data_IF_514810436892
#
_entry.id   IF_514810436892
#
_cell.length_a   1.000
_cell.length_b   1.000
_cell.length_c   1.000
_cell.angle_alpha   90.00
_cell.angle_beta   90.00
_cell.angle_gamma   90.00
#
_symmetry.space_group_name_H-M   'P 1'
#
loop_
_entity.id
_entity.type
_entity.pdbx_description
1 polymer ?
#
# COMPACT_ATOMS: atom_id res chain seq x y z
N UNK A 1 -3.40 -7.84 -28.44
CA UNK A 1 -4.46 -7.00 -27.98
C UNK A 1 -5.73 -7.92 -27.48
N UNK A 2 -6.87 -8.01 -26.84
CA UNK A 2 -7.69 -9.07 -26.54
C UNK A 2 -8.74 -7.69 -26.43
N UNK A 3 -10.09 -8.39 -26.63
CA UNK A 3 -11.39 -8.05 -26.45
C UNK A 3 -12.29 -7.84 -24.89
N UNK A 4 -11.34 -8.50 -23.96
CA UNK A 4 -11.87 -8.29 -22.60
C UNK A 4 -10.67 -8.99 -21.71
N UNK A 5 -11.22 -9.03 -20.48
CA UNK A 5 -10.07 -9.32 -19.50
C UNK A 5 -10.08 -11.32 -19.57
N UNK A 6 -11.38 -11.93 -19.43
CA UNK A 6 -11.77 -13.26 -19.82
C UNK A 6 -10.92 -13.88 -21.17
N UNK A 7 -10.93 -12.76 -22.12
CA UNK A 7 -10.18 -13.27 -23.45
C UNK A 7 -8.78 -13.32 -23.37
N UNK A 8 -8.21 -12.35 -22.42
CA UNK A 8 -6.71 -12.59 -22.51
C UNK A 8 -6.05 -13.34 -21.45
N UNK A 9 -7.46 -13.92 -19.83
CA UNK A 9 -7.02 -14.91 -19.29
C UNK A 9 -7.23 -15.96 -20.39
N UNK A 10 -7.65 -16.32 -21.01
CA UNK A 10 -8.59 -17.97 -21.73
C UNK A 10 -6.85 -17.87 -22.83
N UNK A 11 -6.40 -16.55 -23.47
CA UNK A 11 -5.45 -16.56 -24.24
C UNK A 11 -3.62 -16.97 -24.06
N UNK A 12 -3.78 -16.39 -22.67
CA UNK A 12 -2.16 -16.30 -22.09
C UNK A 12 -2.05 -16.60 -20.98
N UNK A 13 -3.36 -17.33 -19.93
CA UNK A 13 -3.06 -17.59 -18.11
C UNK A 13 -2.44 -16.36 -17.65
N UNK A 14 -3.25 -14.78 -18.19
CA UNK A 14 -2.84 -13.85 -17.28
C UNK A 14 -3.53 -13.83 -15.68
N UNK A 15 -2.61 -13.89 -14.91
CA UNK A 15 -3.82 -13.64 -13.21
C UNK A 15 -3.65 -12.30 -13.06
N UNK A 16 -2.67 -11.38 -13.82
CA UNK A 16 -2.56 -9.69 -13.10
C UNK A 16 -3.37 -8.61 -14.20
N UNK A 17 -4.45 -8.21 -13.27
CA UNK A 17 -4.92 -6.63 -14.35
C UNK A 17 -4.53 -5.14 -13.59
N UNK A 18 -3.78 -4.50 -14.51
CA UNK A 18 -3.30 -3.14 -14.14
C UNK A 18 -4.11 -2.63 -14.84
N UNK A 19 -4.92 -1.10 -14.11
CA UNK A 19 -5.73 -0.82 -14.50
C UNK A 19 -5.95 0.65 -14.41
N UNK A 20 -5.71 1.40 -16.05
CA UNK A 20 -4.93 3.19 -16.32
C UNK A 20 -6.72 3.44 -16.68
N UNK A 21 -7.87 3.13 -16.94
CA UNK A 21 -8.70 4.09 -17.48
C UNK A 21 -8.42 5.00 -16.82
N UNK A 22 -9.77 6.45 -17.28
CA UNK A 22 -9.99 7.17 -16.68
C UNK A 22 -11.29 6.78 -15.82
N UNK A 23 -11.15 7.87 -14.51
CA UNK A 23 -11.46 7.55 -13.53
C UNK A 23 -12.99 6.99 -13.69
N UNK A 24 -13.88 7.81 -14.69
CA UNK A 24 -15.14 7.46 -15.45
C UNK A 24 -15.24 6.01 -15.53
N UNK A 25 -14.38 5.04 -16.18
CA UNK A 25 -14.68 4.12 -16.35
C UNK A 25 -13.68 2.81 -15.78
N UNK A 26 -13.28 3.68 -14.80
CA UNK A 26 -12.87 3.03 -13.68
C UNK A 26 -13.22 1.20 -12.87
N UNK A 27 -14.73 1.97 -12.39
CA UNK A 27 -15.46 1.20 -12.01
C UNK A 27 -16.18 -0.08 -12.79
N UNK A 28 -16.16 -0.19 -14.00
CA UNK A 28 -16.51 -0.50 -15.22
C UNK A 28 -15.23 -1.90 -15.57
N UNK A 29 -14.29 -0.95 -15.55
CA UNK A 29 -12.78 -2.01 -15.86
C UNK A 29 -13.14 -2.97 -14.54
N UNK A 30 -12.93 -2.17 -12.89
CA UNK A 30 -12.94 -3.34 -11.86
C UNK A 30 -13.82 -4.57 -11.62
N UNK A 31 -14.92 -4.19 -12.42
CA UNK A 31 -16.22 -5.11 -12.71
C UNK A 31 -15.48 -6.32 -13.22
N UNK A 32 -15.20 -5.87 -14.58
CA UNK A 32 -14.80 -6.84 -15.20
C UNK A 32 -14.05 -7.78 -15.15
N UNK A 33 -12.91 -7.46 -14.17
CA UNK A 33 -12.06 -8.21 -13.96
C UNK A 33 -11.99 -9.03 -12.76
N UNK A 34 -13.16 -8.50 -11.71
CA UNK A 34 -13.76 -9.39 -10.75
C UNK A 34 -14.25 -11.00 -11.33
N UNK A 35 -15.54 -10.27 -12.20
CA UNK A 35 -16.07 -10.97 -13.28
C UNK A 35 -15.24 -12.11 -13.75
N UNK A 36 -14.01 -11.91 -14.19
CA UNK A 36 -12.60 -12.56 -15.24
C UNK A 36 -12.22 -13.24 -14.14
N UNK A 37 -12.91 -13.63 -12.35
CA UNK A 37 -11.67 -14.18 -11.47
C UNK A 37 -10.57 -14.00 -11.74
N UNK A 38 -9.92 -12.68 -11.95
CA UNK A 38 -8.60 -12.30 -12.35
C UNK A 38 -8.00 -12.57 -10.72
N UNK A 39 -6.84 -13.21 -10.82
CA UNK A 39 -6.14 -13.39 -8.88
C UNK A 39 -6.15 -11.69 -8.11
N UNK A 40 -5.35 -10.88 -9.08
CA UNK A 40 -5.01 -9.59 -8.76
C UNK A 40 -5.25 -8.32 -9.70
N UNK A 41 -5.93 -7.34 -9.22
CA UNK A 41 -6.58 -6.18 -10.19
C UNK A 41 -5.73 -4.73 -9.67
N UNK A 42 -5.11 -4.36 -10.13
CA UNK A 42 -4.07 -3.58 -9.45
C UNK A 42 -4.64 -1.74 -10.17
N UNK A 43 -5.03 -1.24 -9.27
CA UNK A 43 -5.98 0.08 -9.68
C UNK A 43 -5.37 1.06 -9.71
N UNK A 44 -4.82 1.96 -10.48
CA UNK A 44 -3.30 3.29 -10.68
C UNK A 44 -4.14 4.30 -10.38
N UNK A 45 -5.60 4.06 -10.98
CA UNK A 45 -6.43 5.72 -11.56
C UNK A 45 -6.56 6.17 -10.29
N UNK A 46 -6.22 7.56 -10.35
CA UNK A 46 -6.58 8.75 -8.99
C UNK A 46 -8.19 9.31 -9.12
N UNK A 47 -8.67 9.71 -8.44
CA UNK A 47 -10.20 10.70 -8.70
C UNK A 47 -11.19 9.95 -9.22
N UNK A 48 -11.03 8.10 -8.75
CA UNK A 48 -12.79 7.53 -8.83
C UNK A 48 -13.29 8.11 -7.73
N UNK A 49 -14.74 8.09 -8.19
CA UNK A 49 -15.98 8.72 -7.04
C UNK A 49 -16.03 7.75 -6.25
N UNK A 50 -16.14 7.79 -4.92
CA UNK A 50 -15.92 7.00 -3.98
C UNK A 50 -17.16 5.95 -3.66
N UNK A 51 -18.73 6.37 -4.21
CA UNK A 51 -19.43 5.57 -4.47
C UNK A 51 -18.83 4.55 -5.70
N UNK A 52 -18.17 4.63 -6.56
CA UNK A 52 -17.53 3.69 -7.71
C UNK A 52 -16.33 2.85 -6.69
N UNK A 53 -15.61 3.49 -5.98
CA UNK A 53 -14.78 2.56 -5.22
C UNK A 53 -15.57 1.53 -4.18
N UNK A 54 -16.53 1.97 -3.28
CA UNK A 54 -17.37 1.47 -2.75
C UNK A 54 -18.10 0.69 -3.20
N UNK A 55 -18.89 0.53 -4.23
CA UNK A 55 -19.46 -0.22 -5.88
C UNK A 55 -18.58 -1.58 -5.46
N UNK A 56 -17.53 -1.03 -5.88
CA UNK A 56 -16.42 -2.61 -7.20
C UNK A 56 -16.03 -3.23 -6.03
N UNK A 57 -15.52 -2.73 -4.57
CA UNK A 57 -14.90 -3.40 -3.47
C UNK A 57 -16.08 -4.26 -2.83
N UNK A 58 -17.38 -3.59 -2.49
CA UNK A 58 -18.72 -4.47 -2.30
C UNK A 58 -19.64 -5.87 -2.77
N UNK A 59 -18.82 -5.28 -3.97
CA UNK A 59 -18.99 -6.43 -5.93
C UNK A 59 -17.77 -7.48 -5.18
N UNK A 60 -16.82 -7.00 -4.84
CA UNK A 60 -15.58 -8.62 -5.35
C UNK A 60 -16.25 -9.34 -3.73
N UNK A 61 -16.66 -8.31 -2.50
CA UNK A 61 -17.19 -9.14 -1.42
C UNK A 61 -18.23 -10.23 -1.48
N UNK A 62 -18.87 -9.99 -2.88
CA UNK A 62 -20.53 -10.25 -2.92
C UNK A 62 -20.02 -11.51 -4.38
N UNK A 63 -18.99 -11.53 -4.80
CA UNK A 63 -18.18 -12.79 -5.16
C UNK A 63 -16.94 -13.40 -4.02
N UNK A 64 -16.78 -13.31 -3.15
CA UNK A 64 -15.88 -14.23 -2.52
C UNK A 64 -14.72 -13.82 -2.51
N UNK A 65 -13.91 -12.43 -2.93
CA UNK A 65 -13.04 -12.00 -2.71
C UNK A 65 -12.16 -12.66 -3.34
N UNK A 66 -12.07 -13.27 -4.32
CA UNK A 66 -11.85 -14.07 -5.34
C UNK A 66 -9.96 -13.19 -6.23
N UNK A 67 -10.70 -11.96 -6.01
CA UNK A 67 -9.97 -11.00 -6.87
C UNK A 67 -9.49 -10.21 -5.79
N UNK A 68 -8.11 -10.02 -5.33
CA UNK A 68 -7.43 -9.24 -4.73
C UNK A 68 -7.34 -7.92 -5.45
N UNK A 69 -7.19 -7.16 -4.51
CA UNK A 69 -7.36 -5.48 -5.26
C UNK A 69 -6.33 -4.45 -4.52
N UNK A 70 -5.30 -4.08 -5.29
CA UNK A 70 -4.46 -2.87 -4.88
C UNK A 70 -5.15 -0.91 -5.18
N UNK A 71 -5.22 -0.82 -4.44
CA UNK A 71 -5.60 1.00 -4.61
C UNK A 71 -7.05 1.12 -4.27
N UNK A 72 -7.87 2.07 -5.29
CA UNK A 72 -7.31 2.90 -6.69
C UNK A 72 -6.30 3.75 -5.45
N UNK A 73 -6.10 4.47 -6.76
CA UNK A 73 -4.81 6.00 -6.55
C UNK A 73 -3.56 5.39 -5.96
N UNK A 74 -2.87 4.22 -6.56
CA UNK A 74 -1.82 3.84 -5.97
C UNK A 74 -0.72 3.51 -7.14
N UNK A 75 0.65 3.55 -6.90
CA UNK A 75 1.87 2.75 -7.81
C UNK A 75 1.23 1.70 -8.06
N UNK A 76 0.81 0.69 -7.32
CA UNK A 76 0.99 -0.41 -7.84
C UNK A 76 1.75 -1.31 -7.04
N UNK A 77 2.52 -2.74 -7.09
CA UNK A 77 3.39 -3.20 -6.36
C UNK A 77 4.22 -3.61 -7.34
N UNK A 78 5.91 -3.95 -6.67
CA UNK A 78 6.63 -4.56 -7.20
C UNK A 78 7.44 -5.47 -6.36
N UNK A 79 7.82 -6.36 -6.32
CA UNK A 79 8.76 -7.45 -6.28
C UNK A 79 10.30 -7.61 -6.96
N UNK A 80 11.62 -6.64 -6.74
CA UNK A 80 12.42 -6.23 -7.67
C UNK A 80 13.07 -7.72 -7.98
N UNK A 81 13.40 -7.64 -9.23
CA UNK A 81 14.17 -8.75 -9.99
C UNK A 81 13.01 -9.58 -10.09
N UNK A 82 11.52 -9.65 -10.02
CA UNK A 82 10.75 -10.59 -10.29
C UNK A 82 9.30 -10.50 -11.06
N UNK A 83 8.52 -9.34 -10.44
CA UNK A 83 7.22 -8.85 -10.90
C UNK A 83 7.08 -6.99 -10.33
N UNK A 84 6.59 -6.82 -11.53
CA UNK A 84 6.09 -5.24 -11.29
C UNK A 84 4.94 -5.27 -12.40
N UNK A 85 3.85 -5.30 -11.25
CA UNK A 85 2.11 -4.87 -11.60
C UNK A 85 2.29 -3.40 -11.02
N UNK A 86 2.20 -2.41 -11.77
CA UNK A 86 2.16 -1.21 -11.59
C UNK A 86 3.26 0.54 -12.52
N UNK A 87 3.46 1.09 -11.91
CA UNK A 87 3.99 2.33 -12.13
C UNK A 87 5.41 2.25 -11.92
N UNK A 88 5.79 1.82 -10.67
CA UNK A 88 7.08 2.00 -9.93
C UNK A 88 8.36 1.86 -10.64
N UNK A 89 9.11 2.75 -10.77
CA UNK A 89 10.04 2.53 -11.63
C UNK A 89 11.39 1.72 -10.94
N UNK A 90 11.26 0.47 -11.79
CA UNK A 90 12.34 -0.90 -11.46
C UNK A 90 13.48 -0.78 -11.48
N UNK A 91 14.09 0.77 -12.13
CA UNK A 91 15.76 0.83 -11.45
C UNK A 91 15.70 1.28 -9.82
N UNK A 92 14.89 1.55 -9.07
CA UNK A 92 14.96 2.65 -7.81
C UNK A 92 15.31 2.07 -7.07
N UNK A 93 15.35 0.53 -6.96
CA UNK A 93 15.72 -0.47 -5.94
C UNK A 93 16.04 -1.73 -6.54
N UNK A 94 17.28 -2.45 -5.60
CA UNK A 94 17.34 -3.85 -6.30
C UNK A 94 16.49 -4.39 -5.33
N UNK A 95 16.81 -6.57 -5.36
CA UNK A 95 15.71 -6.92 -4.55
C UNK A 95 16.89 -7.09 -3.45
N UNK A 96 15.99 -7.28 -2.00
CA UNK A 96 16.75 -7.48 -0.74
C UNK A 96 15.91 -7.98 -0.06
N UNK A 97 15.66 -7.89 1.30
CA UNK A 97 15.02 -7.49 2.16
C UNK A 97 13.56 -6.89 3.05
N UNK A 98 13.72 -6.14 2.41
CA UNK A 98 13.24 -5.31 3.08
C UNK A 98 11.44 -5.48 2.17
N UNK A 99 10.48 -5.51 3.25
CA UNK A 99 9.04 -5.40 2.61
C UNK A 99 8.54 -3.46 3.19
N UNK A 100 7.68 -2.67 2.14
CA UNK A 100 7.54 -1.68 1.85
C UNK A 100 5.93 -1.70 1.87
N UNK A 101 5.14 -1.38 3.05
CA UNK A 101 3.84 -1.18 2.57
C UNK A 101 3.59 0.55 2.46
N UNK A 102 2.97 1.61 1.94
CA UNK A 102 2.72 2.68 1.98
C UNK A 102 1.60 3.22 0.88
N UNK A 103 0.98 4.54 1.76
CA UNK A 103 -0.28 5.02 1.05
C UNK A 103 0.10 5.54 0.02
N UNK A 104 1.38 6.23 0.40
CA UNK A 104 1.94 7.65 -0.74
C UNK A 104 2.71 6.79 -1.53
N UNK A 105 2.77 7.11 -3.22
CA UNK A 105 3.20 6.59 -3.98
C UNK A 105 4.37 7.43 -3.85
N UNK A 106 4.37 8.52 -3.68
CA UNK A 106 6.17 9.47 -3.78
C UNK A 106 6.71 9.05 -2.85
N UNK A 107 6.14 8.83 -1.53
CA UNK A 107 6.77 8.41 -0.14
C UNK A 107 7.46 6.92 -0.44
N UNK A 108 6.74 6.10 -1.41
CA UNK A 108 7.27 4.94 -1.31
C UNK A 108 8.43 4.91 -2.76
N UNK A 109 8.56 5.52 -3.51
CA UNK A 109 9.76 5.72 -4.04
C UNK A 109 10.77 6.55 -3.53
N UNK A 110 10.66 7.53 -2.79
CA UNK A 110 11.51 8.02 -1.71
C UNK A 110 12.40 6.87 -0.61
N UNK A 111 11.31 6.19 -0.43
CA UNK A 111 11.90 5.19 0.64
C UNK A 111 12.89 3.75 0.00
N UNK A 112 12.11 3.33 -1.01
CA UNK A 112 12.89 2.59 -2.04
C UNK A 112 14.45 3.27 -2.61
N UNK A 113 14.07 4.48 -2.70
CA UNK A 113 15.53 4.69 -3.33
C UNK A 113 16.95 4.96 -1.75
N UNK A 114 15.81 5.69 -0.87
CA UNK A 114 16.49 5.97 0.00
C UNK A 114 17.74 4.41 1.08
N UNK A 115 16.42 3.11 0.81
CA UNK A 115 17.48 2.05 0.73
C UNK A 115 17.81 1.02 0.02
N UNK A 116 17.98 2.03 -1.32
CA UNK A 116 17.99 0.83 -2.09
C UNK A 116 19.39 0.17 -2.31
N UNK A 117 20.35 0.09 -1.29
CA UNK A 117 21.67 -0.53 -0.86
C UNK A 117 21.28 -1.65 -0.29
N UNK A 118 20.07 -1.50 0.08
CA UNK A 118 19.89 -3.07 0.92
C UNK A 118 19.08 -3.69 0.52
N UNK A 119 17.54 -2.70 -0.35
CA UNK A 119 16.87 -3.75 -1.68
C UNK A 119 15.51 -4.00 -0.70
N UNK A 120 14.54 -4.23 -1.29
CA UNK A 120 13.20 -4.40 -1.08
C UNK A 120 12.62 -6.24 -1.39
N UNK A 121 11.89 -6.90 -0.61
CA UNK A 121 11.38 -8.39 -0.86
C UNK A 121 10.20 -7.67 -2.10
N UNK A 122 9.53 -6.58 -1.49
CA UNK A 122 8.39 -6.37 -2.13
C UNK A 122 8.45 -5.19 -1.62
N UNK A 123 7.72 -3.81 -2.34
CA UNK A 123 7.20 -2.28 -2.18
C UNK A 123 5.54 -2.33 -2.72
N UNK A 124 4.67 -2.22 -1.66
CA UNK A 124 3.32 -1.95 -2.48
C UNK A 124 2.80 -0.90 -1.84
N UNK A 125 2.18 0.37 -2.79
CA UNK A 125 1.31 1.33 -2.86
C UNK A 125 0.27 0.71 -2.48
N UNK A 126 -0.90 0.94 -1.09
CA UNK A 126 -1.88 0.65 -1.24
C UNK A 126 -2.78 1.13 -1.12
N UNK A 127 -2.19 2.88 -1.81
CA UNK A 127 -3.19 4.11 -2.41
C UNK A 127 -3.61 5.23 -1.26
N UNK A 128 -3.90 6.26 -1.53
CA UNK A 128 -4.45 7.19 -0.48
C UNK A 128 -5.91 7.67 -0.65
N UNK A 129 -6.91 6.63 -1.58
CA UNK A 129 -8.06 6.74 -1.39
C UNK A 129 -9.01 6.59 0.21
N UNK A 130 -10.38 7.10 0.50
CA UNK A 130 -10.79 6.89 1.61
C UNK A 130 -11.04 4.99 1.33
N UNK A 131 -11.59 4.57 0.30
CA UNK A 131 -11.66 3.24 -0.04
C UNK A 131 -10.78 2.56 -0.67
N UNK A 132 -10.19 1.49 0.08
CA UNK A 132 -8.51 0.77 -0.70
C UNK A 132 -9.34 -0.78 -0.12
N UNK A 133 -8.74 -1.13 -1.53
CA UNK A 133 -9.09 -2.69 -1.29
C UNK A 133 -8.05 -3.79 -0.94
N UNK A 134 -6.31 -3.14 -0.04
CA UNK A 134 -5.98 -3.93 0.15
C UNK A 134 -5.41 -2.60 1.13
N UNK A 135 -5.18 -3.18 2.67
CA UNK A 135 -4.82 -2.35 3.97
C UNK A 135 -3.43 -2.58 4.47
N UNK A 136 -2.59 -1.44 5.36
CA UNK A 136 -1.62 -1.81 5.72
C UNK A 136 -1.68 -3.58 6.09
N UNK A 137 -2.97 -3.84 6.96
CA UNK A 137 -3.46 -5.09 7.71
C UNK A 137 -2.55 -6.34 7.04
N UNK A 138 -3.37 -6.21 5.54
CA UNK A 138 -3.21 -7.74 4.50
C UNK A 138 -1.58 -7.45 4.14
N UNK A 139 -1.06 -5.92 4.12
CA UNK A 139 0.00 -5.98 3.78
C UNK A 139 1.09 -6.84 4.86
N UNK A 140 0.74 -6.15 6.05
CA UNK A 140 1.42 -6.60 7.21
C UNK A 140 1.81 -8.24 7.56
N UNK A 141 0.41 -8.67 7.27
CA UNK A 141 0.06 -10.39 7.12
C UNK A 141 1.25 -11.12 5.67
N UNK A 142 0.98 -10.51 4.70
CA UNK A 142 1.49 -10.92 3.72
C UNK A 142 3.27 -10.77 3.81
N UNK A 143 3.74 -10.27 4.75
CA UNK A 143 5.05 -9.81 4.95
C UNK A 143 5.55 -10.53 6.05
N UNK A 144 4.54 -10.71 6.99
CA UNK A 144 4.96 -12.12 8.06
C UNK A 144 4.94 -13.15 7.15
N UNK A 145 4.22 -13.99 6.49
CA UNK A 145 4.30 -14.94 6.06
C UNK A 145 5.86 -15.14 4.93
N UNK A 146 5.69 -13.79 4.20
CA UNK A 146 6.77 -14.05 3.49
C UNK A 146 8.41 -14.27 3.84
N UNK A 147 9.23 -15.35 3.80
CA UNK A 147 10.34 -15.86 4.03
C UNK A 147 11.68 -15.05 3.79
N UNK A 148 11.43 -13.82 2.32
CA UNK A 148 12.18 -13.48 1.82
C UNK A 148 11.92 -12.22 2.45
N UNK A 149 11.28 -11.66 3.06
CA UNK A 149 10.59 -10.51 4.08
C UNK A 149 11.12 -10.71 5.08
N UNK A 150 12.43 -9.68 5.90
CA UNK A 150 13.21 -9.94 7.25
C UNK A 150 12.76 -8.54 8.12
N UNK A 151 12.27 -7.75 7.45
CA UNK A 151 12.40 -6.13 7.91
C UNK A 151 10.91 -5.35 7.17
N UNK A 152 10.14 -4.43 8.23
CA UNK A 152 9.48 -3.84 7.21
C UNK A 152 8.98 -2.27 7.39
N UNK A 153 8.92 -1.62 6.66
CA UNK A 153 8.64 -0.19 6.27
C UNK A 153 7.43 -0.03 5.99
N UNK A 154 6.54 0.64 7.13
CA UNK A 154 5.18 0.87 7.12
C UNK A 154 5.18 3.05 7.02
N UNK A 155 4.39 3.01 5.79
CA UNK A 155 4.38 4.20 5.43
C UNK A 155 2.61 4.55 5.61
N UNK A 156 2.16 5.84 6.96
CA UNK A 156 1.05 5.86 6.67
C UNK A 156 1.12 7.36 6.62
N UNK A 157 -0.35 7.57 6.98
CA UNK A 157 -0.84 9.37 6.90
C UNK A 157 -1.66 9.90 7.92
N UNK A 158 -1.97 11.25 8.17
CA UNK A 158 -2.95 11.65 8.58
C UNK A 158 -4.43 11.42 7.78
N UNK A 159 -5.37 11.39 8.84
CA UNK A 159 -6.82 10.89 8.46
C UNK A 159 -7.25 9.64 8.94
N UNK A 160 -8.06 9.36 9.20
CA UNK A 160 -8.80 7.62 9.69
C UNK A 160 -8.47 7.36 10.94
N UNK A 161 -8.35 6.30 10.76
CA UNK A 161 -7.54 5.05 11.90
C UNK A 161 -6.98 3.99 11.42
N UNK A 162 -6.28 3.66 10.25
CA UNK A 162 -5.81 2.61 9.47
C UNK A 162 -4.29 2.29 10.34
N UNK A 163 -3.81 3.33 10.86
CA UNK A 163 -2.61 3.21 11.50
C UNK A 163 -2.68 2.69 12.85
N UNK A 164 -3.58 2.78 13.40
CA UNK A 164 -4.15 2.69 14.98
C UNK A 164 -4.30 1.36 14.91
N UNK A 165 -4.91 0.70 13.93
CA UNK A 165 -5.24 -0.57 13.31
C UNK A 165 -4.13 -1.55 12.97
N UNK A 166 -3.03 -0.88 12.66
CA UNK A 166 -2.53 -1.67 12.11
C UNK A 166 -1.48 -1.63 13.48
N UNK A 167 -1.56 -0.82 14.25
CA UNK A 167 -0.21 -1.00 15.16
C UNK A 167 -0.93 -2.19 16.32
N UNK A 168 -2.31 -1.75 16.61
CA UNK A 168 -2.26 -3.19 16.94
C UNK A 168 -2.09 -4.81 16.37
N UNK A 169 -2.48 -4.67 15.21
CA UNK A 169 -2.09 -5.93 14.64
C UNK A 169 -0.68 -6.61 14.75
N UNK A 170 -0.01 -5.33 14.32
CA UNK A 170 1.52 -5.41 14.67
C UNK A 170 1.79 -6.23 16.24
N UNK A 171 1.25 -5.92 16.86
CA UNK A 171 1.55 -5.86 18.46
C UNK A 171 1.39 -7.60 18.52
N UNK A 172 0.13 -8.09 17.89
CA UNK A 172 -0.20 -9.76 18.47
C UNK A 172 -0.14 -10.46 16.87
N UNK A 173 0.31 -10.31 16.07
CA UNK A 173 0.77 -10.92 14.62
C UNK A 173 2.15 -10.67 13.89
N UNK A 174 2.12 -9.71 14.10
CA UNK A 174 4.15 -9.75 13.76
C UNK A 174 5.18 -9.64 14.29
N UNK A 175 6.27 -10.77 13.91
CA UNK A 175 7.53 -10.73 14.86
C UNK A 175 8.15 -10.34 13.91
N UNK A 176 8.31 -9.52 13.18
CA UNK A 176 9.69 -9.34 12.52
C UNK A 176 9.51 -7.33 12.72
N UNK A 177 10.83 -7.00 12.19
CA UNK A 177 10.65 -5.52 12.92
C UNK A 177 10.27 -5.16 11.94
N UNK A 178 9.54 -3.52 12.80
CA UNK A 178 9.04 -2.97 12.41
C UNK A 178 9.42 -1.32 12.04
N UNK A 179 9.57 -1.16 11.51
CA UNK A 179 9.85 0.76 11.59
C UNK A 179 8.61 1.71 10.54
N UNK A 180 8.27 2.27 10.76
CA UNK A 180 6.80 3.26 10.69
C UNK A 180 7.46 4.66 10.33
N UNK A 181 6.56 5.46 9.29
CA UNK A 181 6.53 6.95 9.08
C UNK A 181 5.40 7.60 8.94
N UNK A 182 5.13 8.37 9.04
CA UNK A 182 3.47 9.14 9.37
C UNK A 182 3.50 10.28 8.40
N UNK A 183 3.27 10.59 7.37
CA UNK A 183 3.06 11.84 7.37
C UNK A 183 2.08 12.95 7.42
N UNK A 184 2.53 14.15 7.07
CA UNK A 184 1.64 15.32 7.83
C UNK A 184 2.09 15.65 9.47
N UNK A 185 2.79 15.36 9.83
CA UNK A 185 3.35 16.66 11.12
C UNK A 185 2.90 17.69 11.47
N UNK A 186 3.23 18.46 9.86
CA UNK A 186 2.84 19.47 9.98
C UNK A 186 1.48 20.34 9.21
N UNK A 187 0.66 19.35 8.82
CA UNK A 187 -0.71 19.60 8.61
C UNK A 187 -1.44 20.47 9.36
N UNK A 188 -2.16 21.65 8.74
CA UNK A 188 -3.13 22.10 9.48
C UNK A 188 -4.50 21.39 9.43
N UNK A 189 -4.99 21.38 10.62
CA UNK A 189 -6.55 21.06 10.60
C UNK A 189 -7.56 21.50 10.00
N UNK A 190 -8.64 20.74 9.21
CA UNK A 190 -9.62 20.39 8.82
C UNK A 190 -9.24 20.79 7.02
N UNK A 191 -7.88 20.81 6.92
CA UNK A 191 -7.39 20.72 5.52
C UNK A 191 -7.06 19.32 4.65
N UNK A 192 -7.43 18.76 3.27
CA UNK A 192 -6.86 17.90 3.26
C UNK A 192 -5.87 17.93 2.81
N UNK A 193 -4.73 17.29 2.63
CA UNK A 193 -3.57 17.00 2.16
C UNK A 193 -3.05 16.26 1.36
N UNK A 194 -3.08 16.35 0.09
CA UNK A 194 -2.92 15.83 -1.46
C UNK A 194 -4.17 14.14 -1.53
N UNK A 195 -4.21 13.57 -0.59
CA UNK A 195 -5.14 12.57 -0.64
C UNK A 195 -6.52 12.89 0.05
N UNK A 196 -7.72 12.39 -0.64
CA UNK A 196 -8.89 12.66 0.09
C UNK A 196 -9.08 12.28 1.39
N UNK A 197 -8.38 11.42 1.73
CA UNK A 197 -8.54 10.72 3.27
C UNK A 197 -7.59 11.60 4.20
N UNK A 198 -6.64 12.24 3.88
CA UNK A 198 -5.50 12.51 4.39
C UNK A 198 -6.24 14.26 5.04
N UNK A 199 -6.69 14.52 6.22
CA UNK A 199 -7.78 15.02 6.88
C UNK A 199 -7.42 14.77 8.33
N UNK A 200 -7.11 15.74 9.24
CA UNK A 200 -7.34 15.73 10.17
C UNK A 200 -8.53 16.64 10.90
N UNK A 201 -9.31 15.71 11.76
CA UNK A 201 -10.62 16.49 12.28
C UNK A 201 -10.40 16.50 13.65
N UNK A 202 -10.36 17.57 14.18
CA UNK A 202 -10.42 17.24 15.66
C UNK A 202 -9.27 16.99 16.13
N UNK A 203 -9.03 15.91 17.33
CA UNK A 203 -7.67 15.03 18.02
C UNK A 203 -7.27 13.61 16.83
N UNK A 204 -8.63 13.45 16.81
CA UNK A 204 -8.19 12.16 16.24
C UNK A 204 -7.33 12.44 14.82
N UNK A 205 -6.57 11.18 14.24
CA UNK A 205 -6.10 10.88 13.03
C UNK A 205 -4.80 12.11 13.26
N UNK A 206 -4.94 12.58 13.44
CA UNK A 206 -2.87 13.42 13.28
C UNK A 206 -1.98 12.23 13.16
N UNK A 207 -0.67 13.01 12.93
CA UNK A 207 0.16 12.42 12.54
C UNK A 207 0.93 11.83 14.25
N UNK A 208 0.88 12.84 14.81
CA UNK A 208 0.96 12.68 16.41
C UNK A 208 0.48 11.46 17.30
N UNK A 209 -0.72 11.61 17.37
CA UNK A 209 -1.60 10.23 17.77
C UNK A 209 -1.07 8.60 16.92
N UNK A 210 -0.96 9.38 15.77
CA UNK A 210 -0.57 7.35 15.07
C UNK A 210 0.81 6.88 15.27
N UNK A 211 1.47 8.10 15.18
CA UNK A 211 3.39 7.97 16.06
C UNK A 211 3.55 7.15 17.12
N UNK A 212 2.34 7.42 18.43
CA UNK A 212 2.05 7.66 19.83
C UNK A 212 1.64 5.81 19.89
N UNK A 213 0.72 5.60 18.82
CA UNK A 213 0.03 4.09 18.55
C UNK A 213 0.92 3.12 18.43
N UNK A 214 2.08 3.68 17.16
CA UNK A 214 2.99 2.69 16.34
C UNK A 214 4.56 2.52 18.19
N UNK A 215 4.55 3.56 18.50
CA UNK A 215 5.54 3.49 20.00
C UNK A 215 5.12 2.71 20.96
N UNK A 216 3.88 2.73 21.03
CA UNK A 216 3.58 2.05 22.51
C UNK A 216 3.04 0.43 21.93
N UNK A 217 3.44 -0.07 20.43
CA UNK A 217 4.02 -1.39 20.44
C UNK A 217 5.17 -1.89 20.13
N UNK A 218 6.34 -0.83 20.25
CA UNK A 218 7.52 -0.88 20.04
C UNK A 218 8.13 -0.50 19.06
N UNK A 219 7.19 -0.20 17.90
CA UNK A 219 7.98 0.23 16.23
C UNK A 219 8.23 1.88 16.42
N UNK A 220 9.20 1.80 15.70
CA UNK A 220 10.61 2.88 15.92
C UNK A 220 9.94 3.44 14.81
N UNK A 221 9.42 5.13 14.93
CA UNK A 221 8.90 5.97 14.42
C UNK A 221 9.73 6.66 13.91
N UNK A 222 9.85 7.43 12.83
CA UNK A 222 10.82 8.29 11.62
C UNK A 222 9.94 9.54 11.94
N UNK A 223 10.55 10.99 12.05
CA UNK A 223 10.09 12.42 11.80
C UNK A 223 10.12 12.49 10.79
N UNK A 224 11.18 11.71 9.27
CA UNK A 224 11.23 12.14 8.18
C UNK A 224 11.49 10.83 7.52
N UNK A 225 11.59 10.79 6.30
CA UNK A 225 11.41 9.57 5.00
C UNK A 225 13.26 9.08 5.38
N UNK A 226 14.26 10.22 5.57
CA UNK A 226 15.47 9.98 5.75
C UNK A 226 15.75 9.35 6.83
N UNK A 227 15.22 9.89 8.21
CA UNK A 227 15.25 9.38 9.55
C UNK A 227 14.65 8.05 9.86
N UNK A 228 13.28 7.57 9.07
CA UNK A 228 13.17 6.31 8.70
C UNK A 228 13.84 5.30 8.44
N UNK A 229 14.61 5.56 6.99
CA UNK A 229 15.37 4.95 6.20
C UNK A 229 17.17 4.19 6.80
N UNK A 230 17.17 5.49 8.34
CA UNK A 230 18.78 5.24 8.89
C UNK A 230 18.25 4.63 10.13
N UNK A 231 16.83 4.25 10.69
CA UNK A 231 16.26 3.65 11.63
C UNK A 231 16.33 1.96 11.18
N UNK A 232 15.46 1.91 9.78
CA UNK A 232 15.65 1.04 9.21
C UNK A 232 16.83 -0.02 8.67
N UNK A 233 18.23 0.97 8.41
CA UNK A 233 19.48 0.41 8.24
C UNK A 233 19.96 -0.79 9.59
N UNK A 234 19.75 0.41 10.84
CA UNK A 234 20.16 -0.13 12.04
C UNK A 234 19.32 -1.22 12.56
N UNK A 235 17.77 -1.96 11.88
CA UNK A 235 17.33 -2.90 12.22
C UNK A 235 17.99 -3.58 11.34
N UNK A 236 18.41 -3.55 10.20
CA UNK A 236 18.79 -4.56 8.87
C UNK A 236 20.45 -5.07 9.48
N UNK A 237 21.66 -4.14 10.18
CA UNK A 237 22.53 -4.59 10.61
C UNK A 237 22.29 -4.88 11.92
N UNK A 238 21.16 -5.53 12.46
CA UNK A 238 21.41 -6.01 13.98
C UNK A 238 20.18 -7.54 13.64
N UNK A 239 20.23 -7.79 12.32
CA UNK A 239 19.85 -9.23 11.99
C UNK A 239 20.15 -10.53 11.89
#
# INVERSE_FOLDING_TARGET
VFGSVADAIAATGANVSVIFVPPAFAKSAVVEAIDAEIELAVVITEGIPVHDSASFWAYSNSKGNKTRIIGPNCPGIISPGKSNAGITPWTISGAGPIGLVSKSGTLTYQMMFELREIGMSTAIGIGGDPIIGTTHIDALAAFEADPETKAIVLIGEIGGDSEEKAAAYIKDNVTKPVVAYVAGFTAPEGKTMGHAGAIVSGSAGTAQAKKEAFEAVGVKVGKTPSETAALMRGVIASL
#
